data_IF_117359598041
#
_entry.id   IF_117359598041
#
_cell.length_a   1.000
_cell.length_b   1.000
_cell.length_c   1.000
_cell.angle_alpha   90.00
_cell.angle_beta   90.00
_cell.angle_gamma   90.00
#
_symmetry.space_group_name_H-M   'P 1'
#
loop_
_entity.id
_entity.type
_entity.pdbx_description
1 polymer ?
#
# COMPACT_ATOMS: atom_id res chain seq x y z
N UNK A 1 4.25 17.28 -13.68
CA UNK A 1 4.03 15.75 -13.33
C UNK A 1 5.55 15.80 -12.71
N UNK A 2 5.37 14.70 -11.55
CA UNK A 2 6.99 14.44 -11.03
C UNK A 2 6.54 14.77 -9.11
N UNK A 3 5.18 15.58 -8.33
CA UNK A 3 5.21 15.65 -7.72
C UNK A 3 4.84 14.16 -6.76
N UNK A 4 5.29 14.40 -5.81
CA UNK A 4 4.68 13.42 -4.80
C UNK A 4 3.46 13.22 -4.46
N UNK A 5 2.95 11.87 -4.11
CA UNK A 5 1.48 11.63 -3.23
C UNK A 5 1.03 12.44 -2.44
N UNK A 6 2.18 12.49 -1.62
CA UNK A 6 2.53 13.44 -0.33
C UNK A 6 2.21 14.34 0.04
N UNK A 7 2.61 15.35 -1.27
CA UNK A 7 2.36 16.68 -0.93
C UNK A 7 0.74 16.84 -1.47
N UNK A 8 0.19 15.86 -2.10
CA UNK A 8 -1.34 16.19 -2.62
C UNK A 8 -2.39 15.77 -2.00
N UNK A 9 -1.41 14.72 -0.50
CA UNK A 9 -1.85 14.14 0.47
C UNK A 9 -2.24 15.65 1.43
N UNK A 10 -1.20 16.00 1.77
CA UNK A 10 -1.06 17.09 2.84
C UNK A 10 -1.78 18.11 2.41
N UNK A 11 -1.83 18.63 1.27
CA UNK A 11 -2.73 19.65 0.95
C UNK A 11 -4.27 19.32 1.28
N UNK A 12 -4.82 17.97 0.60
CA UNK A 12 -6.48 17.83 0.92
C UNK A 12 -6.67 17.40 2.39
N UNK A 13 -5.51 17.14 3.43
CA UNK A 13 -5.79 16.71 4.55
C UNK A 13 -6.00 18.24 5.32
N UNK A 14 -5.56 19.40 5.09
CA UNK A 14 -5.40 20.90 5.72
C UNK A 14 -6.33 21.49 5.06
N UNK A 15 -7.26 21.28 3.62
CA UNK A 15 -8.17 21.91 2.86
C UNK A 15 -9.45 22.27 3.72
N UNK A 16 -10.13 21.60 4.38
CA UNK A 16 -11.41 21.29 5.40
C UNK A 16 -11.00 22.77 6.36
N UNK A 17 -10.05 22.94 6.76
CA UNK A 17 -9.66 24.40 7.81
C UNK A 17 -8.93 25.51 6.88
N UNK A 18 -8.89 25.77 5.51
CA UNK A 18 -8.37 26.99 5.00
C UNK A 18 -9.95 27.48 4.63
N UNK A 19 -9.85 29.11 4.65
CA UNK A 19 -10.99 29.76 4.18
C UNK A 19 -11.97 29.40 3.29
N UNK A 20 -11.09 28.86 2.01
CA UNK A 20 -11.83 28.75 0.81
C UNK A 20 -12.00 27.73 0.83
N UNK A 21 -11.34 26.69 1.23
CA UNK A 21 -11.01 25.10 0.85
C UNK A 21 -9.36 24.92 0.07
N UNK A 22 -9.78 24.16 -0.77
CA UNK A 22 -8.90 23.73 -2.32
C UNK A 22 -9.56 23.15 -3.29
N UNK A 23 -9.17 23.44 -4.16
CA UNK A 23 -9.49 22.26 -5.78
C UNK A 23 -7.81 22.23 -5.94
N UNK A 24 -7.92 21.06 -6.70
CA UNK A 24 -6.69 20.21 -7.02
C UNK A 24 -7.03 19.90 -8.27
N UNK A 25 -6.46 20.06 -9.20
CA UNK A 25 -6.54 19.78 -10.43
C UNK A 25 -4.87 19.02 -10.94
N UNK A 26 -4.90 17.92 -10.69
CA UNK A 26 -3.59 16.77 -11.06
C UNK A 26 -3.34 16.94 -12.56
N UNK A 27 -2.45 16.56 -13.37
CA UNK A 27 -1.65 16.54 -14.56
C UNK A 27 -0.58 15.80 -14.73
N UNK A 28 -0.80 14.79 -15.64
CA UNK A 28 0.49 13.85 -15.83
C UNK A 28 0.03 12.08 -15.20
N UNK A 29 0.85 11.87 -15.05
CA UNK A 29 1.09 10.43 -14.39
C UNK A 29 1.07 11.05 -13.10
N UNK A 30 0.51 10.16 -12.00
CA UNK A 30 0.17 10.27 -10.62
C UNK A 30 1.15 8.89 -9.90
N UNK A 31 2.32 8.86 -9.71
CA UNK A 31 2.79 8.34 -8.99
C UNK A 31 2.20 7.64 -7.98
N UNK A 32 2.54 6.65 -7.10
CA UNK A 32 2.10 6.48 -5.80
C UNK A 32 0.51 6.35 -6.24
N UNK A 33 -0.39 6.39 -6.71
CA UNK A 33 -1.92 7.05 -6.97
C UNK A 33 -2.43 6.13 -5.50
N UNK A 34 -2.36 4.86 -5.18
CA UNK A 34 -3.10 4.29 -3.90
C UNK A 34 -2.66 5.03 -2.59
N UNK A 35 -2.00 5.73 -2.39
CA UNK A 35 -1.44 6.68 -1.28
C UNK A 35 -2.81 7.76 -0.80
N UNK A 36 -2.37 8.16 -2.57
CA UNK A 36 -3.55 9.29 -2.46
C UNK A 36 -5.19 8.78 -2.35
N UNK A 37 -5.53 7.51 -2.60
CA UNK A 37 -6.79 6.86 -2.54
C UNK A 37 -6.71 6.62 -1.32
N UNK A 38 -5.90 6.41 -0.25
CA UNK A 38 -5.70 5.96 1.18
C UNK A 38 -6.68 7.09 1.66
N UNK A 39 -5.51 8.62 1.37
CA UNK A 39 -6.09 9.55 2.25
C UNK A 39 -7.27 10.03 1.88
N UNK A 40 -7.93 10.02 0.39
CA UNK A 40 -9.35 10.59 0.50
C UNK A 40 -10.31 9.89 1.12
N UNK A 41 -9.72 8.24 1.13
CA UNK A 41 -10.87 7.27 1.66
C UNK A 41 -10.95 7.48 3.19
N UNK A 42 -10.20 7.63 3.75
CA UNK A 42 -9.66 7.69 5.45
C UNK A 42 -10.76 9.66 5.67
N UNK A 43 -9.98 10.46 4.89
CA UNK A 43 -10.77 11.81 4.96
C UNK A 43 -12.53 11.65 4.70
N UNK A 44 -13.08 10.63 3.78
CA UNK A 44 -14.16 9.77 3.58
C UNK A 44 -14.90 9.47 5.45
N UNK A 45 -14.11 8.72 5.74
CA UNK A 45 -14.67 7.90 7.27
C UNK A 45 -14.55 9.09 8.20
N UNK A 46 -13.86 10.04 7.69
CA UNK A 46 -14.32 11.26 9.45
C UNK A 46 -15.02 12.05 8.79
N UNK A 47 -16.43 11.79 7.38
CA UNK A 47 -16.69 12.97 7.46
C UNK A 47 -16.56 13.50 6.78
N UNK A 48 -15.08 14.04 6.18
CA UNK A 48 -14.69 14.87 5.10
C UNK A 48 -15.47 14.52 3.50
N UNK A 49 -16.39 15.66 2.96
CA UNK A 49 -16.93 15.76 1.49
C UNK A 49 -15.24 15.74 0.82
N UNK A 50 -14.92 14.93 0.12
CA UNK A 50 -14.06 15.12 -1.19
C UNK A 50 -14.90 14.90 -2.20
N UNK A 51 -14.62 15.90 -2.75
CA UNK A 51 -15.82 15.81 -3.99
C UNK A 51 -14.53 15.61 -5.23
N UNK A 52 -15.05 14.14 -5.92
CA UNK A 52 -13.62 14.19 -6.87
C UNK A 52 -14.39 13.83 -8.78
N UNK A 53 -13.76 14.61 -9.46
CA UNK A 53 -14.10 14.61 -10.83
C UNK A 53 -13.32 14.30 -11.71
N UNK A 54 -12.54 12.91 -12.13
CA UNK A 54 -12.09 12.97 -13.21
C UNK A 54 -10.73 13.27 -12.07
N UNK A 55 -9.80 14.00 -12.56
CA UNK A 55 -8.24 14.02 -11.74
C UNK A 55 -8.57 15.45 -11.41
N UNK A 56 -9.29 15.93 -10.79
CA UNK A 56 -9.93 16.73 -9.79
C UNK A 56 -10.39 16.63 -8.40
N UNK A 57 -10.09 17.19 -7.59
CA UNK A 57 -10.29 16.77 -6.24
C UNK A 57 -10.97 18.48 -6.07
N UNK A 58 -11.84 18.44 -5.32
CA UNK A 58 -12.40 19.87 -4.31
C UNK A 58 -12.60 19.69 -2.95
N UNK A 59 -11.83 20.17 -1.87
CA UNK A 59 -12.82 19.84 -0.49
C UNK A 59 -12.78 21.42 -0.39
N UNK A 60 -14.17 21.91 -0.27
CA UNK A 60 -14.64 22.74 0.77
C UNK A 60 -14.48 23.19 2.47
N UNK A 61 -14.35 24.18 2.95
CA UNK A 61 -14.59 24.44 4.23
C UNK A 61 -15.80 23.77 4.86
N UNK A 62 -14.97 22.78 6.30
CA UNK A 62 -15.76 21.94 7.03
C UNK A 62 -15.35 21.33 8.16
N UNK A 63 -16.21 21.04 8.87
CA UNK A 63 -15.40 20.96 10.66
C UNK A 63 -15.61 19.14 10.28
N UNK A 64 -13.71 18.52 10.59
CA UNK A 64 -14.03 17.21 10.74
C UNK A 64 -14.55 17.12 12.19
N UNK A 65 -15.14 15.55 11.93
CA UNK A 65 -15.92 14.64 13.58
C UNK A 65 -15.28 13.93 13.64
N UNK A 66 -14.74 14.11 15.01
CA UNK A 66 -13.87 13.03 15.55
C UNK A 66 -14.50 11.74 15.64
N UNK A 67 -13.95 10.51 15.15
CA UNK A 67 -14.55 9.19 15.60
C UNK A 67 -13.61 8.30 15.90
N UNK A 68 -14.21 7.15 16.65
CA UNK A 68 -13.41 6.33 17.22
C UNK A 68 -12.09 5.28 15.46
N UNK A 69 -11.24 5.28 15.91
CA UNK A 69 -10.66 4.63 14.80
C UNK A 69 -9.46 3.92 15.07
N UNK A 70 -9.54 2.93 14.60
CA UNK A 70 -7.97 1.74 14.99
C UNK A 70 -6.99 2.08 13.45
N UNK A 71 -5.85 2.74 14.01
CA UNK A 71 -4.83 2.01 12.73
C UNK A 71 -4.52 0.96 12.22
N UNK A 72 -4.72 0.79 10.96
CA UNK A 72 -3.97 -0.68 10.11
C UNK A 72 -2.21 -0.60 10.67
N UNK A 73 -1.92 -2.04 11.25
CA UNK A 73 -0.66 -2.08 10.63
C UNK A 73 0.04 -1.77 9.40
N UNK A 74 1.48 -1.26 9.13
CA UNK A 74 2.38 -1.00 8.06
C UNK A 74 2.18 -2.45 7.37
N UNK A 75 1.66 -2.19 6.09
CA UNK A 75 2.26 -3.49 4.44
C UNK A 75 3.39 -2.98 4.08
N UNK A 76 3.84 -1.70 4.13
CA UNK A 76 5.48 -1.45 3.79
C UNK A 76 6.09 -2.44 4.75
N UNK A 77 5.97 -1.99 6.12
CA UNK A 77 7.16 -2.36 6.93
C UNK A 77 6.75 -4.49 6.96
N UNK A 78 5.27 -4.81 6.88
CA UNK A 78 4.87 -5.85 6.73
C UNK A 78 5.87 -6.68 5.40
N UNK A 79 6.27 -6.00 4.66
CA UNK A 79 6.66 -6.58 3.04
C UNK A 79 8.01 -7.07 3.60
N UNK A 80 9.03 -6.51 4.47
CA UNK A 80 10.15 -7.25 5.41
C UNK A 80 10.07 -8.51 5.48
N UNK A 81 9.06 -8.67 6.55
CA UNK A 81 8.60 -10.13 6.40
C UNK A 81 8.31 -11.06 5.66
N UNK A 82 7.57 -11.02 4.48
CA UNK A 82 7.51 -11.92 3.62
C UNK A 82 8.88 -11.62 2.92
N UNK A 83 9.50 -11.06 2.73
CA UNK A 83 11.20 -11.50 2.70
C UNK A 83 11.75 -12.48 3.55
N UNK A 84 11.59 -12.22 4.94
CA UNK A 84 12.34 -13.26 5.68
C UNK A 84 11.21 -13.96 5.34
N UNK A 85 10.29 -14.56 5.51
CA UNK A 85 9.77 -15.81 4.96
C UNK A 85 10.21 -16.53 3.62
N UNK A 86 10.37 -15.62 2.19
CA UNK A 86 10.94 -15.78 1.24
C UNK A 86 11.82 -16.43 1.34
N UNK A 87 13.10 -15.72 1.48
CA UNK A 87 14.42 -16.40 1.68
C UNK A 87 14.49 -17.42 2.87
N UNK A 88 13.73 -17.64 4.29
CA UNK A 88 14.12 -18.66 5.10
C UNK A 88 14.26 -20.22 4.50
N UNK A 89 15.53 -20.69 4.89
CA UNK A 89 16.13 -22.12 4.79
C UNK A 89 15.09 -23.18 5.05
N UNK A 90 14.52 -22.82 6.45
CA UNK A 90 13.65 -23.96 7.42
C UNK A 90 12.34 -23.68 6.83
N UNK A 91 11.53 -24.86 7.36
CA UNK A 91 9.58 -24.51 7.26
C UNK A 91 9.54 -22.69 8.01
N UNK A 92 8.75 -22.36 7.23
CA UNK A 92 8.72 -20.61 8.28
C UNK A 92 7.05 -20.29 8.98
N UNK A 93 6.66 -19.87 9.46
CA UNK A 93 5.25 -19.26 9.95
C UNK A 93 5.33 -18.19 10.62
N UNK A 94 4.65 -16.70 10.33
CA UNK A 94 5.54 -15.85 10.44
C UNK A 94 3.91 -15.23 11.21
N UNK A 95 3.54 -14.62 12.40
CA UNK A 95 2.01 -13.96 12.52
C UNK A 95 2.12 -12.39 12.76
N UNK A 96 1.54 -12.04 11.69
CA UNK A 96 1.64 -10.07 11.40
C UNK A 96 0.31 -9.83 12.29
N UNK A 97 0.37 -9.26 13.38
CA UNK A 97 -0.70 -8.70 13.69
C UNK A 97 -1.72 -7.24 12.68
N UNK A 98 -3.04 -6.91 12.99
CA UNK A 98 -3.26 -5.73 12.52
C UNK A 98 -3.45 -5.21 10.82
N UNK A 99 -3.14 -5.97 10.09
CA UNK A 99 -3.01 -5.96 8.78
C UNK A 99 -4.40 -6.66 8.35
N UNK A 100 -5.09 -5.47 7.65
CA UNK A 100 -6.66 -5.65 6.86
C UNK A 100 -6.79 -6.51 5.46
N UNK A 101 -7.42 -7.68 5.58
CA UNK A 101 -7.91 -8.21 3.89
C UNK A 101 -8.18 -7.38 3.09
N UNK A 102 -8.96 -6.21 3.46
CA UNK A 102 -9.54 -5.23 2.84
C UNK A 102 -8.56 -3.96 2.94
N UNK A 103 -7.19 -3.77 2.75
CA UNK A 103 -6.35 -3.00 3.48
C UNK A 103 -6.44 -2.08 1.94
N UNK A 104 -6.55 -0.34 2.39
CA UNK A 104 -6.47 0.50 1.51
C UNK A 104 -5.31 1.25 1.03
N UNK A 105 -4.10 0.58 1.79
CA UNK A 105 -2.86 0.48 1.90
C UNK A 105 -2.50 -0.11 0.44
N UNK A 106 -1.89 0.20 -0.51
CA UNK A 106 -1.32 -0.13 -1.94
C UNK A 106 -0.22 -1.38 -2.08
N UNK A 107 0.37 -1.06 -0.64
CA UNK A 107 1.27 -2.10 -0.56
C UNK A 107 0.98 -3.71 -0.22
N UNK A 108 -0.89 -3.40 0.73
CA UNK A 108 -1.00 -4.94 0.45
C UNK A 108 -1.14 -6.04 -0.78
N UNK A 109 -0.95 -5.53 -2.14
CA UNK A 109 -0.75 -5.90 -2.93
C UNK A 109 0.32 -7.01 -2.96
N UNK A 110 1.12 -6.93 -2.05
CA UNK A 110 2.44 -7.78 -1.44
C UNK A 110 2.10 -8.84 -1.42
N UNK A 111 1.32 -9.07 -0.87
CA UNK A 111 0.17 -10.48 -0.37
C UNK A 111 0.22 -11.82 -1.50
N UNK A 112 -0.26 -11.16 -2.65
CA UNK A 112 -0.50 -11.11 -3.78
C UNK A 112 0.78 -11.71 -4.85
N UNK A 113 1.83 -10.60 -4.82
CA UNK A 113 3.57 -11.03 -5.36
C UNK A 113 4.30 -11.97 -4.62
N UNK A 114 3.86 -12.14 -3.67
CA UNK A 114 4.50 -13.12 -3.00
C UNK A 114 4.40 -14.93 -2.64
N UNK A 115 2.58 -14.73 -3.50
CA UNK A 115 2.93 -16.24 -3.81
C UNK A 115 3.83 -16.75 -5.01
N UNK A 116 4.57 -16.01 -5.69
CA UNK A 116 5.06 -16.06 -7.14
C UNK A 116 6.31 -16.99 -5.96
N UNK A 117 7.16 -16.19 -5.20
CA UNK A 117 7.83 -16.92 -4.24
C UNK A 117 7.59 -17.96 -3.33
N UNK A 118 6.67 -18.77 -3.08
CA UNK A 118 5.77 -19.46 -2.54
C UNK A 118 5.78 -19.39 -1.34
N UNK A 119 5.24 -17.67 -0.91
CA UNK A 119 4.79 -17.45 0.34
C UNK A 119 3.23 -17.19 0.18
N UNK A 120 2.15 -18.13 1.14
CA UNK A 120 1.26 -17.71 1.45
C UNK A 120 0.65 -17.40 2.06
N UNK A 121 -0.23 -16.09 2.34
CA UNK A 121 -0.97 -15.24 3.38
C UNK A 121 -2.50 -15.70 3.24
N UNK A 122 -2.48 -16.33 5.12
CA UNK A 122 -3.76 -16.40 5.21
C UNK A 122 -4.47 -15.38 7.03
N UNK A 123 -5.30 -14.41 6.08
CA UNK A 123 -6.20 -14.31 6.96
C UNK A 123 -6.73 -15.17 8.14
N UNK A 124 -6.39 -14.25 9.57
CA UNK A 124 -6.94 -15.33 10.75
C UNK A 124 -8.25 -15.03 11.03
N UNK A 125 -9.15 -15.55 11.94
CA UNK A 125 -10.67 -15.00 12.57
C UNK A 125 -9.83 -14.29 13.54
N UNK A 126 -8.81 -14.11 14.18
CA UNK A 126 -8.34 -13.16 15.17
C UNK A 126 -7.99 -11.67 14.81
N UNK A 127 -8.30 -11.56 13.31
CA UNK A 127 -7.10 -10.07 12.67
C UNK A 127 -5.58 -10.33 12.80
N UNK A 128 -5.05 -11.24 12.26
CA UNK A 128 -3.56 -11.85 11.97
C UNK A 128 -3.47 -11.66 10.72
N UNK A 129 -2.53 -11.62 10.14
CA UNK A 129 -2.22 -11.85 8.57
C UNK A 129 -0.99 -13.43 9.40
N UNK A 130 -0.83 -14.47 9.00
CA UNK A 130 -0.53 -15.45 8.61
C UNK A 130 0.29 -15.89 7.71
N UNK A 131 1.62 -15.67 7.59
CA UNK A 131 2.70 -16.20 6.41
C UNK A 131 3.36 -17.59 6.44
N UNK A 132 2.83 -18.10 5.57
CA UNK A 132 3.55 -19.48 5.65
C UNK A 132 4.21 -19.94 3.70
N UNK A 133 5.79 -20.27 3.73
CA UNK A 133 6.13 -21.06 2.83
C UNK A 133 5.82 -22.46 2.46
N UNK A 134 5.46 -22.42 1.15
CA UNK A 134 4.88 -23.92 0.63
C UNK A 134 6.02 -24.00 -0.42
N UNK A 135 6.41 -25.08 -0.64
CA UNK A 135 7.55 -25.49 -1.52
C UNK A 135 6.60 -25.20 -2.68
N UNK A 136 7.40 -24.61 -3.75
CA UNK A 136 6.97 -24.21 -5.28
C UNK A 136 8.21 -23.78 -6.11
N UNK A 137 7.97 -24.29 -7.52
CA UNK A 137 8.94 -23.77 -8.28
C UNK A 137 9.03 -22.44 -8.26
N UNK A 138 10.13 -21.91 -8.60
CA UNK A 138 10.66 -19.89 -8.66
C UNK A 138 10.04 -19.85 -9.88
N UNK A 139 9.42 -18.63 -10.63
CA UNK A 139 9.42 -18.38 -11.43
C UNK A 139 10.41 -17.94 -12.59
N UNK A 140 11.05 -18.50 -13.48
CA UNK A 140 11.92 -18.15 -14.17
C UNK A 140 12.34 -16.96 -14.65
N UNK A 141 11.36 -15.81 -14.50
CA UNK A 141 11.54 -14.45 -14.41
C UNK A 141 10.54 -13.90 -13.90
N UNK A 142 10.69 -12.38 -12.76
CA UNK A 142 9.66 -11.80 -12.34
C UNK A 142 9.86 -10.28 -12.79
N UNK A 143 9.04 -10.00 -13.67
CA UNK A 143 9.02 -8.37 -14.29
C UNK A 143 7.72 -7.91 -13.21
N UNK A 144 8.07 -6.77 -12.98
CA UNK A 144 6.65 -6.14 -12.43
C UNK A 144 7.08 -4.09 -12.16
N UNK A 145 5.84 -3.80 -12.50
CA UNK A 145 6.21 -1.87 -12.65
C UNK A 145 5.32 -1.47 -11.28
N UNK A 146 6.40 -0.89 -10.61
CA UNK A 146 6.67 -0.56 -9.19
C UNK A 146 6.08 0.88 -9.31
N UNK A 147 5.62 1.34 -10.12
CA UNK A 147 4.85 3.09 -10.08
C UNK A 147 3.37 3.52 -9.22
N UNK A 148 2.92 2.02 -8.85
CA UNK A 148 1.81 2.37 -7.92
C UNK A 148 2.04 2.03 -6.57
N UNK A 149 3.56 1.38 -6.22
CA UNK A 149 3.29 0.76 -5.05
C UNK A 149 5.50 0.77 -5.26
N UNK A 150 5.95 2.07 -5.26
CA UNK A 150 7.30 2.22 -5.32
C UNK A 150 8.48 1.71 -4.04
N UNK A 151 7.84 2.12 -3.05
CA UNK A 151 8.24 1.21 -1.78
C UNK A 151 8.63 0.14 -1.61
N UNK A 152 8.01 -0.95 -2.86
CA UNK A 152 7.57 -2.60 -2.31
C UNK A 152 9.39 -2.72 -3.66
N UNK A 153 9.80 -1.89 -4.25
CA UNK A 153 10.51 -2.12 -5.32
C UNK A 153 11.97 -3.01 -4.93
N UNK A 154 12.48 -1.92 -3.73
CA UNK A 154 13.51 -2.70 -2.65
C UNK A 154 13.56 -3.77 -2.39
N UNK A 155 12.19 -4.69 -1.57
CA UNK A 155 11.85 -5.74 -0.80
C UNK A 155 11.95 -6.56 -2.25
N UNK A 156 11.32 -6.34 -3.36
CA UNK A 156 11.47 -7.25 -4.68
C UNK A 156 12.39 -7.84 -5.04
N UNK A 157 13.26 -6.14 -5.35
CA UNK A 157 14.74 -6.45 -6.05
C UNK A 157 15.66 -7.59 -4.87
N UNK A 158 15.75 -7.10 -3.45
CA UNK A 158 16.59 -8.20 -2.77
C UNK A 158 16.00 -9.45 -2.88
N UNK A 159 14.81 -9.96 -2.72
CA UNK A 159 14.00 -11.65 -2.76
C UNK A 159 14.56 -11.99 -4.02
N UNK A 160 14.41 -10.95 -5.29
CA UNK A 160 14.88 -11.76 -6.73
C UNK A 160 15.76 -11.95 -6.42
N UNK A 161 16.85 -11.46 -6.19
CA UNK A 161 18.70 -11.09 -6.14
C UNK A 161 19.08 -12.13 -5.53
N UNK A 162 18.48 -12.46 -4.43
CA UNK A 162 18.72 -13.70 -3.11
C UNK A 162 18.28 -15.37 -3.39
N UNK A 163 16.88 -14.94 -4.11
CA UNK A 163 16.55 -16.12 -5.10
C UNK A 163 16.92 -16.51 -6.66
N UNK A 164 17.80 -15.76 -6.75
CA UNK A 164 18.51 -15.89 -8.13
C UNK A 164 17.62 -16.13 -9.35
N UNK A 165 16.48 -15.06 -9.30
CA UNK A 165 15.32 -15.26 -10.14
C UNK A 165 15.66 -13.51 -11.05
N UNK A 166 15.63 -13.79 -12.51
CA UNK A 166 15.80 -12.67 -12.92
C UNK A 166 14.78 -12.04 -12.95
N UNK A 167 15.21 -10.63 -12.93
CA UNK A 167 13.30 -9.31 -12.75
C UNK A 167 14.33 -8.36 -13.54
N UNK A 168 12.71 -7.11 -13.52
CA UNK A 168 13.04 -6.13 -14.26
C UNK A 168 11.97 -5.41 -13.48
N UNK A 169 12.51 -4.39 -12.61
CA UNK A 169 11.07 -3.14 -12.05
C UNK A 169 11.39 -2.26 -12.36
N UNK A 170 10.48 -1.39 -12.83
CA UNK A 170 10.13 0.01 -13.71
C UNK A 170 9.29 0.74 -12.55
#
# INVERSE_FOLDING_TARGET
AGVSSQYISALLMIAPSMTRGICLHLTGTLVSEPYLRLTVALMRQFGIIVEEERQTFTVRPQTVRPIPFTVEADWSAASYWYEVAALSQTPVEIELPGLLPDSLQGDATIASLFRSFGIHTDFTSEGRVRLTRRGMALPNRFDYDCVRIPDMAQTLAVTCAMMHVPFRLS
#
